data_IF_546662663357
#
_entry.id   IF_546662663357
#
_cell.length_a   1.000
_cell.length_b   1.000
_cell.length_c   1.000
_cell.angle_alpha   90.00
_cell.angle_beta   90.00
_cell.angle_gamma   90.00
#
_symmetry.space_group_name_H-M   'P 1'
#
loop_
_entity.id
_entity.type
_entity.pdbx_description
1 polymer ?
#
# COMPACT_ATOMS: atom_id res chain seq x y z
N UNK A 1 8.14 -4.23 -16.04
CA UNK A 1 7.93 -2.96 -15.16
C UNK A 1 8.53 -3.56 -14.51
N UNK A 2 7.23 -4.28 -13.36
CA UNK A 2 7.86 -4.56 -12.03
C UNK A 2 7.90 -5.83 -11.97
N UNK A 3 9.02 -6.97 -11.37
CA UNK A 3 9.59 -7.84 -11.21
C UNK A 3 8.10 -8.66 -10.44
N UNK A 4 7.28 -9.64 -10.77
CA UNK A 4 6.36 -10.32 -10.19
C UNK A 4 6.45 -10.46 -9.13
N UNK A 5 7.43 -10.87 -8.57
CA UNK A 5 7.59 -11.16 -6.99
C UNK A 5 7.31 -9.67 -6.03
N UNK A 6 7.46 -8.41 -6.43
CA UNK A 6 6.66 -7.11 -6.27
C UNK A 6 5.41 -7.12 -6.09
N UNK A 7 4.26 -7.86 -6.85
CA UNK A 7 2.63 -7.69 -7.04
C UNK A 7 2.19 -9.27 -5.96
N UNK A 8 1.89 -8.09 -4.84
CA UNK A 8 1.03 -9.13 -3.52
C UNK A 8 -0.28 -8.87 -3.68
N UNK A 9 -0.77 -9.74 -4.17
CA UNK A 9 -2.21 -9.67 -4.11
C UNK A 9 -3.10 -10.81 -2.95
N UNK A 10 -3.79 -10.38 -2.30
CA UNK A 10 -4.54 -11.27 -0.75
C UNK A 10 -5.76 -12.17 -1.59
N UNK A 11 -6.16 -12.77 -1.29
CA UNK A 11 -7.46 -14.04 -1.22
C UNK A 11 -8.55 -13.47 -1.03
N UNK A 12 -8.55 -12.69 -0.44
CA UNK A 12 -10.12 -11.91 -0.09
C UNK A 12 -9.42 -10.57 0.05
N UNK A 13 -10.66 -9.06 -0.79
CA UNK A 13 -10.31 -8.03 -0.59
C UNK A 13 -10.66 -7.68 0.42
N UNK A 14 -10.84 -6.22 1.10
CA UNK A 14 -11.24 -5.65 2.20
C UNK A 14 -12.77 -5.15 2.31
N UNK A 15 -13.40 -5.40 1.18
CA UNK A 15 -15.05 -4.74 1.42
C UNK A 15 -15.21 -3.88 1.37
N UNK A 16 -14.66 -2.60 1.13
CA UNK A 16 -14.62 -1.57 1.21
C UNK A 16 -14.41 -1.41 3.09
N UNK A 17 -13.83 -1.66 3.69
CA UNK A 17 -13.78 -1.79 5.39
C UNK A 17 -12.61 -1.70 5.86
N UNK A 18 -12.05 0.16 6.43
CA UNK A 18 -11.26 0.05 7.09
C UNK A 18 -10.57 -0.90 8.16
N UNK A 19 -11.04 -1.44 8.84
CA UNK A 19 -11.18 -2.08 9.81
C UNK A 19 -10.73 -4.13 9.19
N UNK A 20 -11.27 -4.23 8.20
CA UNK A 20 -11.36 -5.22 7.55
C UNK A 20 -9.70 -5.28 6.90
N UNK A 21 -9.20 -4.06 6.21
CA UNK A 21 -7.99 -3.64 5.85
C UNK A 21 -6.92 -3.14 6.75
N UNK A 22 -7.28 -3.02 7.70
CA UNK A 22 -6.01 -2.70 9.06
C UNK A 22 -6.15 -3.81 9.61
N UNK A 23 -7.33 -4.41 10.27
CA UNK A 23 -6.82 -5.68 11.42
C UNK A 23 -6.90 -7.37 10.98
N UNK A 24 -7.98 -7.52 9.79
CA UNK A 24 -8.18 -8.76 9.32
C UNK A 24 -7.50 -9.53 8.63
N UNK A 25 -7.59 -8.51 7.17
CA UNK A 25 -6.93 -8.97 5.97
C UNK A 25 -5.74 -8.64 5.72
N UNK A 26 -5.30 -7.15 6.07
CA UNK A 26 -4.02 -6.87 6.29
C UNK A 26 -2.90 -7.38 6.89
N UNK A 27 -3.56 -8.27 8.29
CA UNK A 27 -2.83 -8.95 8.73
C UNK A 27 -2.15 -9.94 8.47
N UNK A 28 -2.79 -10.55 7.55
CA UNK A 28 -2.49 -11.60 6.96
C UNK A 28 -1.25 -11.69 5.90
N UNK A 29 -1.29 -10.12 5.01
CA UNK A 29 -0.51 -9.70 4.10
C UNK A 29 0.44 -9.33 4.35
N UNK A 30 0.63 -7.88 6.11
CA UNK A 30 1.22 -6.94 5.83
C UNK A 30 2.96 -8.25 6.21
N UNK A 31 2.75 -9.12 6.24
CA UNK A 31 4.39 -9.59 6.82
C UNK A 31 5.40 -9.73 5.30
N UNK A 32 4.22 -10.52 4.77
CA UNK A 32 4.91 -10.47 3.18
C UNK A 32 5.35 -9.36 2.25
N UNK A 33 4.26 -8.46 2.50
CA UNK A 33 4.30 -7.20 1.76
C UNK A 33 5.92 -6.32 2.72
N UNK A 34 6.19 -6.71 3.96
CA UNK A 34 7.08 -5.72 4.56
C UNK A 34 8.45 -6.89 3.71
N UNK A 35 8.40 -7.76 4.20
CA UNK A 35 9.68 -8.76 3.52
C UNK A 35 10.26 -8.40 1.94
N UNK A 36 9.04 -8.32 1.03
CA UNK A 36 9.40 -7.92 -0.27
C UNK A 36 9.71 -6.17 0.14
N UNK A 37 9.57 -5.62 0.38
CA UNK A 37 9.89 -4.04 0.81
C UNK A 37 11.51 -4.05 1.70
N UNK A 38 11.44 -4.85 2.64
CA UNK A 38 13.03 -5.39 2.62
C UNK A 38 14.32 -5.57 1.59
N UNK A 39 13.79 -6.62 0.81
CA UNK A 39 14.65 -6.80 0.02
C UNK A 39 14.93 -6.00 -1.17
N UNK A 40 13.86 -5.08 -1.36
CA UNK A 40 14.27 -4.06 -2.13
C UNK A 40 15.35 -2.87 -1.63
N UNK A 41 15.14 -2.95 -0.28
CA UNK A 41 15.51 -2.03 0.43
C UNK A 41 17.08 -2.43 0.95
N UNK A 42 17.55 -3.73 0.62
CA UNK A 42 18.35 -4.14 0.89
C UNK A 42 19.64 -4.13 -0.45
N UNK A 43 19.11 -3.91 -1.63
CA UNK A 43 19.47 -4.06 -2.96
C UNK A 43 19.82 -2.35 -2.99
N UNK A 44 19.64 -1.57 -2.28
CA UNK A 44 19.53 -0.07 -2.47
C UNK A 44 21.17 0.24 -1.56
N UNK A 45 21.78 1.23 -2.37
CA UNK A 45 22.89 1.40 -1.63
C UNK A 45 23.28 2.65 -0.48
N UNK A 46 21.77 3.41 -0.82
CA UNK A 46 21.41 4.52 -0.07
C UNK A 46 20.16 4.83 0.01
N UNK A 47 19.11 4.14 0.79
CA UNK A 47 17.63 4.18 0.83
C UNK A 47 17.31 5.59 1.20
N UNK A 48 16.90 6.80 0.55
CA UNK A 48 16.43 7.96 0.88
C UNK A 48 15.15 7.66 1.72
N UNK A 49 13.83 7.21 1.08
CA UNK A 49 12.75 6.89 1.77
C UNK A 49 11.82 6.43 1.27
N UNK A 50 10.79 6.46 1.23
CA UNK A 50 9.32 6.12 0.62
C UNK A 50 8.36 7.20 0.32
N UNK A 51 8.08 6.67 -0.61
CA UNK A 51 6.75 6.96 -1.87
C UNK A 51 6.06 6.26 -1.68
N UNK A 52 4.45 6.60 -0.96
CA UNK A 52 3.67 5.81 -0.90
C UNK A 52 2.27 6.42 -2.06
N UNK A 53 1.98 5.86 -3.04
CA UNK A 53 0.62 6.48 -3.37
C UNK A 53 -0.71 5.62 -3.40
N UNK A 54 -1.50 5.75 -2.41
CA UNK A 54 -2.71 5.15 -2.35
C UNK A 54 -4.08 5.89 -2.29
N UNK A 55 -5.25 5.23 -2.30
CA UNK A 55 -6.43 6.27 -2.27
C UNK A 55 -7.31 6.04 -0.36
N UNK A 56 -7.57 6.99 -0.18
CA UNK A 56 -8.08 7.49 1.00
C UNK A 56 -9.55 6.37 1.10
N UNK A 57 -10.24 6.30 0.00
CA UNK A 57 -11.53 5.23 -0.74
C UNK A 57 -11.09 3.84 -0.46
N UNK A 58 -11.95 3.11 -0.27
CA UNK A 58 -11.82 1.42 0.60
C UNK A 58 -11.18 1.32 1.35
N UNK A 59 -11.25 0.01 1.79
CA UNK A 59 -10.58 -0.87 2.61
C UNK A 59 -9.22 -1.39 3.00
N UNK A 60 -8.79 -1.09 1.61
CA UNK A 60 -6.98 -1.34 1.59
C UNK A 60 -6.47 -0.56 1.34
N UNK A 61 -6.83 0.44 0.48
CA UNK A 61 -6.18 1.91 0.62
C UNK A 61 -6.23 2.62 1.90
N UNK A 62 -7.29 2.35 2.90
CA UNK A 62 -7.35 3.04 4.06
C UNK A 62 -6.91 2.58 4.77
N UNK A 63 -7.37 1.48 5.02
CA UNK A 63 -6.93 0.68 6.23
C UNK A 63 -5.77 -0.41 6.11
N UNK A 64 -4.87 -0.69 5.26
CA UNK A 64 -4.15 -1.58 5.13
C UNK A 64 -3.20 -0.72 5.15
N UNK A 65 -2.95 0.26 3.93
CA UNK A 65 -1.98 1.58 4.19
C UNK A 65 -1.90 2.55 5.89
N UNK A 66 -2.68 2.10 6.42
CA UNK A 66 -2.16 2.82 7.34
C UNK A 66 -2.00 1.91 8.33
N UNK A 67 -2.02 0.25 8.36
CA UNK A 67 -1.15 -0.79 8.55
C UNK A 67 0.53 -0.47 8.40
N UNK A 68 0.88 -0.62 7.53
CA UNK A 68 1.86 -0.76 6.22
C UNK A 68 2.73 0.52 6.84
N UNK A 69 1.93 1.74 6.77
CA UNK A 69 3.18 2.98 7.33
C UNK A 69 3.38 2.75 9.08
N UNK A 70 2.27 2.13 10.11
CA UNK A 70 2.81 2.11 11.42
C UNK A 70 4.03 1.25 11.35
N UNK A 71 3.99 -0.02 10.78
CA UNK A 71 4.84 -1.30 10.51
C UNK A 71 6.05 -0.50 9.79
N UNK A 72 6.14 0.64 8.67
CA UNK A 72 7.19 1.31 8.13
C UNK A 72 7.87 2.10 8.90
N UNK A 73 7.16 2.74 9.85
CA UNK A 73 7.84 3.72 10.94
C UNK A 73 8.49 2.57 11.80
N UNK A 74 8.18 1.53 12.40
CA UNK A 74 8.92 0.73 13.28
C UNK A 74 10.23 0.70 13.05
N UNK A 75 10.19 -0.08 11.39
CA UNK A 75 11.50 -0.69 10.74
C UNK A 75 11.96 0.52 10.34
N UNK A 76 11.85 1.67 9.74
CA UNK A 76 12.42 2.34 8.97
C UNK A 76 12.23 3.62 9.60
N UNK A 77 12.03 3.81 11.17
CA UNK A 77 11.63 5.12 11.65
C UNK A 77 11.70 6.52 11.02
N UNK A 78 13.22 6.58 11.12
CA UNK A 78 13.92 7.84 10.65
C UNK A 78 13.97 8.45 9.38
N UNK A 79 13.63 7.16 8.34
CA UNK A 79 13.60 7.08 6.64
C UNK A 79 12.02 8.69 6.28
N UNK A 80 12.54 9.08 5.57
CA UNK A 80 11.27 9.89 4.81
C UNK A 80 10.35 9.10 4.23
N UNK A 81 8.95 9.64 4.78
CA UNK A 81 7.50 9.05 4.15
C UNK A 81 6.97 9.83 3.26
N UNK A 82 6.98 10.04 2.03
CA UNK A 82 6.02 10.76 0.94
C UNK A 82 4.39 10.32 0.86
N UNK A 83 3.91 11.05 1.21
CA UNK A 83 2.61 9.99 0.52
C UNK A 83 1.65 10.99 -0.12
N UNK A 84 1.20 10.20 -1.62
CA UNK A 84 0.50 11.18 -2.00
C UNK A 84 -1.27 10.03 -2.34
N UNK A 85 -2.63 11.00 -1.41
CA UNK A 85 -3.29 10.35 -1.45
C UNK A 85 -4.42 10.49 -2.65
N UNK A 86 -5.02 10.01 -2.74
CA UNK A 86 -6.45 10.61 -3.95
C UNK A 86 -7.40 10.74 -2.86
N UNK A 87 -8.11 11.67 -3.04
CA UNK A 87 -9.39 12.13 -1.79
C UNK A 87 -10.68 11.59 -2.53
N UNK A 88 -11.60 10.90 -1.97
CA UNK A 88 -12.84 10.41 -3.07
C UNK A 88 -13.14 11.68 -2.95
N UNK A 89 -13.99 12.24 -4.30
CA UNK A 89 -15.10 13.02 -4.80
C UNK A 89 -16.41 12.21 -4.37
N UNK A 90 -17.45 13.07 -4.24
CA UNK A 90 -18.57 12.72 -4.14
C UNK A 90 -19.14 11.96 -5.28
N UNK A 91 -19.06 13.10 -6.70
CA UNK A 91 -18.99 12.90 -8.11
C UNK A 91 -18.77 11.82 -8.23
N UNK A 92 -17.31 11.23 -8.13
CA UNK A 92 -16.53 9.86 -8.81
C UNK A 92 -17.14 9.01 -8.26
N UNK A 93 -17.39 8.84 -7.26
CA UNK A 93 -17.86 7.48 -6.44
C UNK A 93 -19.10 6.92 -6.60
N UNK A 94 -20.33 7.78 -7.31
CA UNK A 94 -21.21 7.43 -8.15
C UNK A 94 -20.94 6.30 -9.51
N UNK A 95 -19.92 6.93 -9.99
CA UNK A 95 -20.02 5.94 -11.71
C UNK A 95 -19.11 5.01 -11.40
N UNK A 96 -17.98 4.73 -10.23
CA UNK A 96 -17.29 4.12 -9.75
C UNK A 96 -17.97 2.59 -9.00
N UNK A 97 -18.70 3.09 -8.36
CA UNK A 97 -19.92 1.63 -7.99
C UNK A 97 -20.54 0.86 -8.61
N UNK A 98 -20.64 1.50 -9.86
CA UNK A 98 -21.70 0.39 -10.94
C UNK A 98 -20.69 -0.20 -11.51
N UNK A 99 -19.68 -0.26 -12.19
CA UNK A 99 -18.98 -1.45 -12.68
C UNK A 99 -17.78 -1.86 -12.31
N UNK A 100 -17.28 -1.96 -11.49
CA UNK A 100 -16.39 -2.52 -10.66
C UNK A 100 -15.99 -2.67 -9.20
N UNK A 101 -15.88 -3.75 -8.85
CA UNK A 101 -15.21 -4.10 -7.84
C UNK A 101 -13.94 -4.05 -7.93
N UNK A 102 -13.61 -2.70 -8.25
CA UNK A 102 -12.04 -2.18 -8.06
C UNK A 102 -11.48 -3.01 -6.75
N UNK A 103 -11.31 -4.17 -7.39
CA UNK A 103 -10.25 -4.18 -6.73
C UNK A 103 -8.77 -3.28 -7.35
N UNK A 104 -8.98 -2.07 -6.44
CA UNK A 104 -8.06 -1.29 -6.53
C UNK A 104 -6.46 -2.26 -5.98
N UNK A 105 -6.15 -3.16 -6.83
CA UNK A 105 -4.43 -3.47 -6.73
C UNK A 105 -4.02 -1.99 -6.23
N UNK A 106 -4.02 -1.59 -5.00
CA UNK A 106 -3.71 -0.74 -4.38
C UNK A 106 -2.21 -1.05 -4.62
N UNK A 107 -1.44 -1.04 -5.69
CA UNK A 107 -0.17 -0.57 -5.74
C UNK A 107 0.29 0.18 -5.04
N UNK A 108 0.87 -0.31 -3.75
CA UNK A 108 1.46 0.34 -2.90
C UNK A 108 2.76 0.38 -3.33
N UNK A 109 3.05 1.38 -4.57
CA UNK A 109 4.13 1.98 -5.39
C UNK A 109 5.14 2.34 -4.37
N UNK A 110 5.74 1.47 -3.29
CA UNK A 110 6.86 1.82 -2.76
C UNK A 110 7.93 1.86 -4.24
N UNK A 111 7.72 2.84 -4.93
CA UNK A 111 9.29 3.79 -5.12
C UNK A 111 10.33 4.21 -4.16
N UNK A 112 11.06 3.08 -4.68
CA UNK A 112 12.52 3.60 -4.36
C UNK A 112 13.13 4.36 -5.37
N UNK A 113 13.14 5.09 -4.63
CA UNK A 113 14.54 6.44 -4.89
C UNK A 113 15.49 6.01 -4.41
N UNK A 114 16.02 4.56 -5.86
CA UNK A 114 17.30 4.39 -5.91
C UNK A 114 17.80 5.23 -6.49
N UNK A 115 18.74 6.21 -5.85
CA UNK A 115 19.92 6.42 -7.17
C UNK A 115 20.94 5.57 -7.04
N UNK A 116 20.87 5.38 -8.03
CA UNK A 116 21.60 4.12 -8.84
C UNK A 116 23.27 5.09 -8.76
#
# INVERSE_FOLDING_TARGET
MFHPEQLVSGKEDAANNYARGHYTVGKEIVDLVLDRIRKLADNCTGLQGFLIFHSFGGGTGSGFTSLLMERLSVDYGKKAKLEFCIYPAPQVNLDLNRERDLTVANEVLAQHACQC
#
